data_IF_223992036395
#
_entry.id   IF_223992036395
#
_cell.length_a   1.000
_cell.length_b   1.000
_cell.length_c   1.000
_cell.angle_alpha   90.00
_cell.angle_beta   90.00
_cell.angle_gamma   90.00
#
_symmetry.space_group_name_H-M   'P 1'
#
loop_
_entity.id
_entity.type
_entity.pdbx_description
1 polymer ?
#
# COMPACT_ATOMS: atom_id res chain seq x y z
N UNK A 1 14.33 -4.11 0.76
CA UNK A 1 12.78 -4.85 0.73
C UNK A 1 11.74 -4.01 1.06
N UNK A 2 11.99 -3.41 2.14
CA UNK A 2 11.04 -2.72 3.07
C UNK A 2 10.06 -1.45 2.26
N UNK A 3 11.45 0.00 1.58
CA UNK A 3 11.74 0.74 1.36
C UNK A 3 10.84 0.56 -0.03
N UNK A 4 10.61 0.16 -0.53
CA UNK A 4 10.05 -0.31 -1.76
C UNK A 4 8.97 -0.69 -1.95
N UNK A 5 8.10 -1.02 -1.38
CA UNK A 5 6.25 -1.10 -0.99
C UNK A 5 6.09 -0.32 -0.50
N UNK A 6 7.04 0.61 1.08
CA UNK A 6 6.85 1.80 1.34
C UNK A 6 6.55 2.88 -0.18
N UNK A 7 7.33 2.96 -0.83
CA UNK A 7 6.97 4.04 -2.12
C UNK A 7 6.01 3.79 -2.61
N UNK A 8 6.31 2.47 -3.19
CA UNK A 8 4.70 2.09 -4.09
C UNK A 8 3.28 2.28 -3.20
N UNK A 9 3.54 2.04 -2.05
CA UNK A 9 1.95 2.50 -1.35
C UNK A 9 1.85 3.99 -1.49
N UNK A 10 2.91 4.68 -0.81
CA UNK A 10 2.57 6.80 -1.16
C UNK A 10 2.34 6.32 -2.30
N UNK A 11 3.24 6.10 -3.67
CA UNK A 11 2.59 6.49 -4.92
C UNK A 11 1.04 6.17 -5.28
N UNK A 12 0.59 4.90 -4.56
CA UNK A 12 -0.66 4.50 -5.11
C UNK A 12 -1.68 5.19 -4.39
N UNK A 13 -1.12 5.51 -3.05
CA UNK A 13 -2.51 6.19 -2.05
C UNK A 13 -2.45 7.98 -3.21
N UNK A 14 -1.33 8.23 -3.56
CA UNK A 14 -1.25 9.85 -4.34
C UNK A 14 -1.93 9.94 -5.04
N UNK A 15 -1.95 8.59 -5.87
CA UNK A 15 -2.51 8.86 -7.13
C UNK A 15 -3.97 8.42 -7.30
N UNK A 16 -4.61 7.82 -5.93
CA UNK A 16 -5.82 7.50 -5.45
C UNK A 16 -6.49 9.23 -4.78
N UNK A 17 -5.58 10.08 -4.44
CA UNK A 17 -6.24 11.17 -3.80
C UNK A 17 -6.75 10.54 -2.24
N UNK A 18 -6.32 9.17 -1.79
CA UNK A 18 -7.13 9.08 -0.42
C UNK A 18 -6.51 9.43 0.79
N UNK A 19 -6.85 9.09 1.80
CA UNK A 19 -6.54 9.48 2.91
C UNK A 19 -5.86 7.76 3.34
N UNK A 20 -4.66 8.29 4.58
CA UNK A 20 -4.71 6.81 4.52
C UNK A 20 -5.47 5.93 5.21
N UNK A 21 -6.10 5.92 5.93
CA UNK A 21 -7.65 5.56 6.33
C UNK A 21 -8.63 5.10 5.26
N UNK A 22 -8.58 6.03 4.48
CA UNK A 22 -9.54 5.53 3.07
C UNK A 22 -8.95 4.34 2.15
N UNK A 23 -7.67 4.65 1.82
CA UNK A 23 -6.66 3.51 1.78
C UNK A 23 -6.94 2.44 2.47
N UNK A 24 -6.26 2.67 3.29
CA UNK A 24 -6.47 1.50 4.12
C UNK A 24 -7.68 0.27 4.08
N UNK A 25 -9.22 0.78 4.48
CA UNK A 25 -10.43 0.58 4.01
C UNK A 25 -10.42 -0.10 2.47
N UNK A 26 -10.17 0.70 1.59
CA UNK A 26 -9.74 -0.06 -0.11
C UNK A 26 -8.84 -1.41 -0.34
N UNK A 27 -7.93 -1.25 1.06
CA UNK A 27 -6.94 -2.29 0.74
C UNK A 27 -7.65 -3.76 1.87
N UNK A 28 -8.24 -3.34 2.59
CA UNK A 28 -9.06 -4.31 3.62
C UNK A 28 -7.85 -4.54 4.43
N UNK A 29 -7.29 -3.49 4.97
CA UNK A 29 -5.92 -3.75 6.14
C UNK A 29 -6.27 -2.15 7.02
N UNK A 30 -6.32 -2.67 8.62
CA UNK A 30 -5.66 -1.63 9.30
C UNK A 30 -4.90 -0.15 8.53
N UNK A 31 -6.11 0.86 9.08
CA UNK A 31 -4.83 1.83 9.11
C UNK A 31 -3.55 1.85 9.58
N UNK A 32 -3.65 1.20 10.94
CA UNK A 32 -1.94 1.27 11.78
C UNK A 32 -1.12 0.60 10.40
N UNK A 33 -1.75 -0.79 10.02
CA UNK A 33 -1.18 -1.14 8.74
C UNK A 33 -0.38 -0.41 7.99
N UNK A 34 -0.89 0.04 7.11
CA UNK A 34 -0.68 1.07 6.12
C UNK A 34 0.53 2.07 6.58
N UNK A 35 -0.29 2.79 7.78
CA UNK A 35 1.06 3.84 8.57
C UNK A 35 1.98 3.28 9.18
N UNK A 36 2.24 2.10 9.30
CA UNK A 36 3.66 1.02 9.46
C UNK A 36 4.63 1.09 7.95
N UNK A 37 3.63 0.53 7.22
CA UNK A 37 4.31 0.00 5.86
C UNK A 37 4.24 1.32 5.25
N UNK A 38 3.71 2.66 5.30
CA UNK A 38 4.68 3.83 4.77
C UNK A 38 5.44 4.40 5.42
N UNK A 39 5.62 4.13 6.78
CA UNK A 39 6.88 5.13 7.52
C UNK A 39 8.04 3.53 7.74
N UNK A 40 8.25 2.50 7.18
CA UNK A 40 9.23 1.58 7.24
C UNK A 40 9.28 0.89 8.43
N UNK A 41 8.21 0.76 9.41
CA UNK A 41 8.17 0.78 10.62
C UNK A 41 7.91 -0.67 10.83
N UNK A 42 7.63 -1.45 9.73
CA UNK A 42 6.60 -2.94 10.13
C UNK A 42 6.79 -3.28 8.29
N UNK A 43 7.02 -4.40 7.46
CA UNK A 43 7.29 -5.17 6.59
C UNK A 43 6.22 -6.28 6.61
N UNK A 44 5.07 -5.77 5.49
CA UNK A 44 4.31 -7.09 5.66
C UNK A 44 4.98 -7.95 5.09
N UNK A 45 4.71 -9.73 5.35
CA UNK A 45 5.38 -10.80 5.51
C UNK A 45 4.15 -11.67 4.72
N UNK A 46 5.50 -12.67 3.98
CA UNK A 46 4.21 -14.17 2.87
C UNK A 46 3.35 -13.13 2.43
N UNK A 47 2.43 -13.97 2.20
CA UNK A 47 1.02 -13.79 1.34
C UNK A 47 0.71 -12.78 1.06
N UNK A 48 0.67 -11.84 2.65
CA UNK A 48 0.33 -10.61 2.48
C UNK A 48 0.78 -9.59 2.06
N UNK A 49 1.94 -9.69 1.42
CA UNK A 49 3.07 -8.90 0.56
C UNK A 49 3.18 -9.13 -0.89
N UNK A 50 2.75 -10.46 -1.30
CA UNK A 50 2.21 -10.59 -2.51
C UNK A 50 1.04 -10.16 -3.09
N UNK A 51 0.02 -10.48 -2.43
CA UNK A 51 -1.39 -9.91 -2.49
C UNK A 51 -1.12 -8.25 -2.40
N UNK A 52 -0.60 -7.39 -1.59
CA UNK A 52 -0.76 -6.44 -1.39
C UNK A 52 0.29 -5.53 -2.78
N UNK A 53 1.39 -6.14 -3.33
CA UNK A 53 1.95 -5.47 -4.38
C UNK A 53 1.18 -5.55 -5.40
N UNK A 54 0.29 -7.10 -5.67
CA UNK A 54 -0.11 -6.89 -6.97
C UNK A 54 -1.19 -6.01 -6.77
N UNK A 55 -1.88 -5.65 -5.52
CA UNK A 55 -3.13 -4.97 -5.58
C UNK A 55 -2.64 -3.16 -6.00
N UNK A 56 -1.08 -2.87 -5.09
CA UNK A 56 -0.82 -1.50 -5.90
C UNK A 56 -0.38 -1.14 -7.07
N UNK A 57 0.37 -2.80 -7.95
CA UNK A 57 0.68 -2.59 -9.52
C UNK A 57 -1.17 -2.10 -10.20
N UNK A 58 -2.03 -2.88 -9.50
CA UNK A 58 -3.22 -2.64 -10.31
C UNK A 58 -3.42 -1.32 -10.10
N UNK A 59 -3.27 -0.90 -9.16
CA UNK A 59 -3.81 0.56 -8.98
C UNK A 59 -2.56 1.36 -9.57
N UNK A 60 -1.32 1.30 -9.47
CA UNK A 60 -0.41 2.15 -10.40
C UNK A 60 -0.57 1.57 -12.01
N UNK A 61 -1.19 0.98 -12.76
CA UNK A 61 -1.04 0.45 -14.33
C UNK A 61 -2.40 1.07 -14.35
N UNK A 62 -3.25 0.75 -13.47
CA UNK A 62 -4.71 0.98 -14.10
C UNK A 62 -5.39 2.31 -14.99
N UNK A 63 -4.41 2.95 -15.69
CA UNK A 63 -4.63 4.46 -15.80
C UNK A 63 -4.39 4.46 -17.61
N UNK A 64 -4.80 3.35 -18.10
CA UNK A 64 -4.82 3.78 -19.84
C UNK A 64 -6.69 3.63 -20.06
#
# INVERSE_FOLDING_TARGET
MSEEIARKLKAARAKTDETQGAFAKRLGVSTDAVISWENDRRTPRGLALEALNAKLDAILKGKK
#
